data_IF_220155788801
#
_entry.id   IF_220155788801
#
_cell.length_a   1.000
_cell.length_b   1.000
_cell.length_c   1.000
_cell.angle_alpha   90.00
_cell.angle_beta   90.00
_cell.angle_gamma   90.00
#
_symmetry.space_group_name_H-M   'P 1'
#
loop_
_entity.id
_entity.type
_entity.pdbx_description
1 polymer ?
#
# COMPACT_ATOMS: atom_id res chain seq x y z
N UNK A 1 2.85 -4.63 -22.86
CA UNK A 1 2.91 -4.70 -21.69
C UNK A 1 2.32 -6.12 -21.03
N UNK A 2 3.26 -6.68 -19.92
CA UNK A 2 2.41 -7.07 -19.08
C UNK A 2 2.40 -6.62 -17.36
N UNK A 3 1.60 -6.83 -16.66
CA UNK A 3 1.50 -6.28 -15.15
C UNK A 3 2.83 -6.81 -14.91
N UNK A 4 3.46 -5.53 -13.74
CA UNK A 4 4.76 -5.85 -13.07
C UNK A 4 4.17 -5.68 -11.68
N UNK A 5 5.02 -6.25 -11.10
CA UNK A 5 4.57 -7.19 -9.90
C UNK A 5 5.61 -6.26 -8.88
N UNK A 6 4.86 -4.87 -8.60
CA UNK A 6 5.61 -4.25 -7.38
C UNK A 6 5.43 -4.70 -6.10
N UNK A 7 4.97 -5.68 -5.55
CA UNK A 7 4.39 -5.81 -4.07
C UNK A 7 5.60 -6.69 -3.47
N UNK A 8 6.48 -7.11 -4.26
CA UNK A 8 7.82 -7.67 -3.73
C UNK A 8 8.56 -6.96 -3.11
N UNK A 9 8.33 -5.84 -3.59
CA UNK A 9 9.37 -4.42 -2.41
C UNK A 9 8.76 -3.88 -1.31
N UNK A 10 8.12 -4.60 -1.02
CA UNK A 10 7.09 -4.38 0.69
C UNK A 10 7.74 -5.83 1.67
N UNK A 11 7.77 -4.66 3.09
CA UNK A 11 8.26 -6.11 4.03
C UNK A 11 7.03 -7.15 3.52
N UNK A 12 7.33 -8.18 4.42
CA UNK A 12 6.21 -9.84 4.33
C UNK A 12 5.36 -9.13 5.54
N UNK A 13 3.91 -8.91 5.40
CA UNK A 13 3.61 -8.94 7.04
C UNK A 13 3.20 -10.18 7.80
N UNK A 14 3.65 -11.16 7.35
CA UNK A 14 3.96 -12.56 8.56
C UNK A 14 5.51 -12.41 9.19
N UNK A 15 6.43 -11.64 8.88
CA UNK A 15 7.12 -11.35 9.48
C UNK A 15 8.10 -10.29 10.13
N UNK A 16 6.60 -9.56 10.67
CA UNK A 16 6.66 -8.12 11.23
C UNK A 16 7.06 -8.31 12.76
N UNK A 17 6.65 -9.55 13.07
CA UNK A 17 6.97 -9.86 14.78
C UNK A 17 8.22 -9.72 14.40
N UNK A 18 9.74 -9.51 13.71
CA UNK A 18 10.97 -9.71 14.01
C UNK A 18 11.00 -7.96 13.93
N UNK A 19 10.56 -7.14 14.22
CA UNK A 19 10.73 -5.90 13.90
C UNK A 19 10.87 -4.95 15.25
N UNK A 20 11.80 -3.71 15.12
CA UNK A 20 11.31 -3.27 16.46
C UNK A 20 10.49 -2.37 16.06
N UNK A 21 10.09 -1.56 17.56
CA UNK A 21 8.36 -1.25 17.91
C UNK A 21 8.73 -0.06 16.88
N UNK A 22 9.97 0.92 16.44
CA UNK A 22 9.96 2.05 15.84
C UNK A 22 10.32 2.06 14.78
N UNK A 23 10.58 0.77 13.81
CA UNK A 23 10.07 0.13 12.90
C UNK A 23 8.83 0.06 12.36
N UNK A 24 8.20 -0.56 13.26
CA UNK A 24 6.94 -1.02 13.03
C UNK A 24 5.70 0.66 13.08
N UNK A 25 6.04 1.66 14.18
CA UNK A 25 5.45 2.37 13.76
C UNK A 25 5.74 3.57 12.87
N UNK A 26 7.08 3.42 12.32
CA UNK A 26 7.35 4.07 10.37
C UNK A 26 6.43 2.97 9.70
N UNK A 27 7.18 1.71 9.58
CA UNK A 27 5.78 0.93 8.52
C UNK A 27 4.35 1.31 8.46
N UNK A 28 3.59 1.55 9.64
CA UNK A 28 2.63 1.66 9.68
C UNK A 28 1.73 2.96 8.98
N UNK A 29 2.71 4.19 9.00
CA UNK A 29 2.76 6.07 9.34
C UNK A 29 3.15 5.87 7.55
N UNK A 30 4.17 5.27 7.28
CA UNK A 30 4.36 5.63 5.82
C UNK A 30 3.71 4.69 4.58
N UNK A 31 3.55 3.22 5.54
CA UNK A 31 2.74 2.63 4.07
C UNK A 31 1.41 3.26 3.96
N UNK A 32 0.26 3.15 4.88
CA UNK A 32 -0.82 4.07 4.73
C UNK A 32 -1.04 5.27 3.81
N UNK A 33 0.39 6.11 3.82
CA UNK A 33 0.44 7.43 3.26
C UNK A 33 1.06 7.48 1.97
N UNK A 34 1.49 6.21 1.59
CA UNK A 34 2.01 5.79 0.40
C UNK A 34 1.00 4.70 -0.41
N UNK A 35 -0.19 4.48 0.23
CA UNK A 35 -1.14 3.68 -0.34
C UNK A 35 -2.48 4.48 -0.91
N UNK A 36 -2.46 5.65 -0.12
CA UNK A 36 -3.13 6.96 -0.16
C UNK A 36 -2.33 7.94 -1.77
N UNK A 37 -1.23 8.04 -1.91
CA UNK A 37 -0.26 8.52 -2.74
C UNK A 37 -0.52 7.49 -4.09
N UNK A 38 -0.28 6.55 -4.23
CA UNK A 38 -0.71 5.39 -5.22
C UNK A 38 -2.18 5.71 -5.58
N UNK A 39 -3.06 5.04 -4.85
CA UNK A 39 -4.83 5.83 -5.41
C UNK A 39 -4.79 6.78 -5.86
N UNK A 40 -4.25 8.02 -5.54
CA UNK A 40 -4.73 9.47 -5.77
C UNK A 40 -3.85 9.32 -7.50
N UNK A 41 -2.51 8.80 -7.70
CA UNK A 41 -2.45 8.65 -8.64
C UNK A 41 -2.90 7.53 -9.60
N UNK A 42 -3.40 6.51 -9.24
CA UNK A 42 -4.39 5.65 -10.17
C UNK A 42 -5.92 6.89 -10.50
N UNK A 43 -6.33 7.51 -9.45
CA UNK A 43 -7.39 8.58 -9.85
C UNK A 43 -7.00 9.18 -11.31
N UNK A 44 -5.62 10.52 -10.79
CA UNK A 44 -5.39 10.57 -11.95
C UNK A 44 -5.12 10.52 -13.23
N UNK A 45 -4.76 9.07 -13.63
CA UNK A 45 -4.35 7.99 -14.22
C UNK A 45 -5.86 8.12 -15.06
N UNK A 46 -6.82 8.13 -14.23
CA UNK A 46 -8.49 7.48 -14.96
C UNK A 46 -8.76 9.34 -15.38
N UNK A 47 -8.63 9.78 -14.98
CA UNK A 47 -9.12 11.48 -15.49
C UNK A 47 -8.56 11.77 -16.87
N UNK A 48 -6.92 11.23 -17.12
CA UNK A 48 -6.40 11.54 -18.40
C UNK A 48 -6.89 10.10 -18.92
N UNK A 49 -7.24 9.63 -18.98
CA UNK A 49 -7.61 7.89 -19.88
C UNK A 49 -9.12 8.94 -20.50
N UNK A 50 -9.85 9.41 -19.27
CA UNK A 50 -11.12 9.61 -20.04
C UNK A 50 -11.29 10.96 -20.75
N UNK A 51 -10.37 11.63 -20.76
CA UNK A 51 -10.14 12.82 -21.85
C UNK A 51 -9.47 12.24 -22.49
N UNK A 52 -8.57 11.13 -22.85
CA UNK A 52 -7.31 10.85 -24.04
C UNK A 52 -8.74 10.13 -25.16
N UNK A 53 -10.06 9.57 -24.35
CA UNK A 53 -10.94 8.53 -24.60
C UNK A 53 -11.67 9.51 -25.60
N UNK A 54 -12.29 10.87 -25.02
CA UNK A 54 -13.48 12.02 -25.21
C UNK A 54 -12.48 12.27 -26.14
N UNK A 55 -10.96 12.79 -26.72
CA UNK A 55 -10.25 13.22 -27.42
C UNK A 55 -10.18 12.19 -29.19
N UNK A 56 -10.50 11.03 -28.51
CA UNK A 56 -10.50 9.89 -29.82
C UNK A 56 -9.49 9.45 -30.30
N UNK A 57 -8.01 10.29 -29.16
CA UNK A 57 -6.80 9.06 -28.93
C UNK A 57 -6.49 8.00 -28.20
N UNK A 58 -7.37 7.48 -27.73
CA UNK A 58 -7.28 6.38 -26.76
C UNK A 58 -7.30 4.94 -27.81
N UNK A 59 -5.81 4.77 -28.53
CA UNK A 59 -5.92 3.57 -29.16
C UNK A 59 -5.89 2.34 -28.24
N UNK A 60 -6.08 0.90 -28.94
CA UNK A 60 -6.16 -0.19 -28.08
C UNK A 60 -4.65 -0.93 -27.31
N UNK A 61 -3.75 0.00 -27.77
CA UNK A 61 -2.10 -0.25 -26.99
C UNK A 61 -2.41 0.40 -26.40
N UNK A 62 -2.82 2.02 -26.40
CA UNK A 62 -2.79 2.57 -25.12
C UNK A 62 -3.49 2.02 -23.78
N UNK A 63 -4.40 1.76 -24.53
CA UNK A 63 -5.74 1.00 -23.40
C UNK A 63 -5.52 -0.03 -22.28
N UNK A 64 -4.51 -0.55 -23.30
CA UNK A 64 -3.87 -2.23 -23.04
C UNK A 64 -2.83 -2.00 -21.80
N UNK A 65 -1.90 -0.69 -22.15
CA UNK A 65 -0.84 -0.63 -21.00
C UNK A 65 -1.30 0.29 -20.63
N UNK A 66 -2.17 1.20 -20.06
CA UNK A 66 -2.94 1.75 -19.25
C UNK A 66 -3.28 0.96 -18.23
N UNK A 67 -4.45 -0.13 -18.61
CA UNK A 67 -5.19 -1.07 -17.83
C UNK A 67 -3.52 -2.13 -17.44
N UNK A 68 -3.25 -2.50 -17.58
CA UNK A 68 -1.54 -2.93 -16.85
C UNK A 68 -1.08 -2.13 -15.70
N UNK A 69 -1.01 -0.82 -16.10
CA UNK A 69 0.03 -0.04 -15.00
C UNK A 69 -1.54 0.00 -13.86
N UNK A 70 -2.71 -0.09 -14.17
CA UNK A 70 -3.33 0.03 -13.26
C UNK A 70 -3.37 -1.01 -12.52
N UNK A 71 -3.54 -2.23 -13.35
CA UNK A 71 -3.69 -3.25 -11.84
C UNK A 71 -2.67 -3.83 -11.32
N UNK A 72 -1.43 -3.20 -12.05
CA UNK A 72 -0.38 -2.93 -11.25
C UNK A 72 -0.18 -2.06 -9.83
N UNK A 73 -0.41 -0.96 -10.13
CA UNK A 73 -0.79 -0.02 -9.25
C UNK A 73 -1.73 0.13 -8.05
N UNK A 74 -2.61 -0.78 -8.52
CA UNK A 74 -3.52 -0.97 -7.72
C UNK A 74 -3.36 -2.36 -6.19
N UNK A 75 -2.56 -3.02 -7.26
CA UNK A 75 -2.41 -4.28 -6.55
C UNK A 75 -0.86 -3.52 -5.56
N UNK A 76 0.08 -2.87 -5.59
CA UNK A 76 0.99 -2.25 -4.97
C UNK A 76 -0.23 -1.46 -3.62
N UNK A 77 -0.60 -0.90 -4.22
CA UNK A 77 -2.03 -0.40 -3.04
C UNK A 77 -2.29 -0.98 -2.02
N UNK A 78 -3.09 -2.11 -2.62
CA UNK A 78 -3.78 -2.77 -1.29
C UNK A 78 -2.81 -3.85 -0.84
N UNK A 79 -1.29 -3.74 -1.22
CA UNK A 79 -0.17 -4.29 -0.67
C UNK A 79 0.22 -3.33 0.74
N UNK A 80 0.39 -2.39 0.18
CA UNK A 80 0.94 -1.12 1.23
C UNK A 80 -0.37 -1.14 2.13
N UNK A 81 -1.82 -1.48 2.09
CA UNK A 81 -2.67 -1.32 3.16
C UNK A 81 -2.55 -2.56 4.45
N UNK A 82 -2.18 -3.90 3.21
CA UNK A 82 -2.05 -5.02 4.04
C UNK A 82 -0.61 -4.59 5.12
N UNK A 83 -0.20 -3.85 4.97
CA UNK A 83 1.34 -4.00 5.41
C UNK A 83 1.26 -3.06 6.53
N UNK A 84 0.56 -1.62 6.43
CA UNK A 84 0.39 -1.02 7.31
C UNK A 84 -0.38 -1.65 8.53
N UNK A 85 -2.00 -2.11 8.27
CA UNK A 85 -2.63 -2.70 8.99
C UNK A 85 -1.85 -4.00 9.59
N UNK A 86 -1.15 -4.69 9.06
CA UNK A 86 -0.04 -5.98 9.80
C UNK A 86 0.56 -5.10 10.67
N UNK A 87 1.57 -4.48 11.01
CA UNK A 87 2.07 -3.17 11.28
C UNK A 87 1.20 -2.63 12.55
N UNK A 88 -0.05 -2.16 12.59
CA UNK A 88 -0.90 -1.90 13.71
C UNK A 88 -1.10 -2.86 14.42
N UNK A 89 -1.58 -4.17 13.99
CA UNK A 89 -2.17 -5.30 14.45
C UNK A 89 -0.63 -5.95 15.36
N UNK A 90 1.14 -5.65 14.84
CA UNK A 90 2.05 -6.10 15.83
C UNK A 90 1.69 -5.36 16.95
N UNK A 91 1.96 -4.14 16.76
CA UNK A 91 1.63 -2.41 17.57
C UNK A 91 0.85 -3.03 18.90
N UNK A 92 -0.39 -3.00 18.27
CA UNK A 92 -1.61 -3.33 19.47
C UNK A 92 -1.53 -4.64 20.18
N UNK A 93 -0.94 -5.87 19.92
CA UNK A 93 -0.77 -7.21 20.27
C UNK A 93 0.43 -6.81 21.19
N UNK A 94 1.51 -5.93 20.81
CA UNK A 94 2.54 -5.55 22.33
C UNK A 94 2.01 -4.56 23.24
N UNK A 95 0.97 -3.52 22.90
CA UNK A 95 0.70 -3.12 23.81
C UNK A 95 -0.47 -3.56 24.85
N UNK A 96 -0.89 -4.48 24.30
CA UNK A 96 -1.78 -5.48 25.22
C UNK A 96 -0.98 -6.47 25.96
N UNK A 97 -0.03 -6.93 25.12
CA UNK A 97 1.36 -7.86 26.15
C UNK A 97 2.23 -7.45 27.12
N UNK A 98 2.45 -5.86 27.01
CA UNK A 98 3.07 -5.31 28.27
C UNK A 98 2.86 -5.59 29.50
N UNK A 99 3.44 -5.60 30.35
CA UNK A 99 3.21 -6.02 32.02
C UNK A 99 2.36 -5.04 32.62
N UNK A 100 1.42 -4.72 33.07
CA UNK A 100 0.56 -3.52 33.66
C UNK A 100 1.87 -3.11 34.96
N UNK A 101 2.29 -1.86 35.21
CA UNK A 101 3.16 -1.66 36.32
C UNK A 101 2.37 -1.22 37.56
N UNK A 102 2.73 -3.25 38.05
CA UNK A 102 2.37 -2.99 39.66
C UNK A 102 2.91 -1.92 40.24
N UNK A 103 1.43 -1.44 40.24
CA UNK A 103 1.03 -0.26 41.87
C UNK A 103 2.02 -0.95 43.30
N UNK A 104 3.39 -1.17 42.97
CA UNK A 104 3.89 -1.44 44.54
C UNK A 104 3.09 -0.26 45.82
N UNK A 105 2.84 -1.07 46.74
CA UNK A 105 2.23 -0.65 47.96
C UNK A 105 3.17 -1.55 48.46
#
# INVERSE_FOLDING_TARGET
>A
MSAVCWSHLLPDPLRMGRLSTDDLDAIERTAECEALTVAHGIAAIGELLAWTADAGELSNDTARNIGWLINSLGTLSGRLADVANGAEYELERRKATAPTPSAEG
#
